data_IF_192725859214
#
_entry.id   IF_192725859214
#
_cell.length_a   1.000
_cell.length_b   1.000
_cell.length_c   1.000
_cell.angle_alpha   90.00
_cell.angle_beta   90.00
_cell.angle_gamma   90.00
#
_symmetry.space_group_name_H-M   'P 1'
#
loop_
_entity.id
_entity.type
_entity.pdbx_description
1 polymer ?
#
# COMPACT_ATOMS: atom_id res chain seq x y z
N UNK A 1 -22.47 14.79 -19.64
CA UNK A 1 -21.50 15.26 -18.75
C UNK A 1 -19.90 15.78 -19.34
N UNK A 2 -19.90 16.95 -19.52
CA UNK A 2 -18.91 17.80 -20.44
C UNK A 2 -17.18 17.60 -19.21
N UNK A 3 -16.05 17.80 -19.48
CA UNK A 3 -14.84 17.81 -19.00
C UNK A 3 -14.45 17.84 -17.96
N UNK A 4 -14.95 19.50 -17.26
CA UNK A 4 -15.28 19.82 -15.92
C UNK A 4 -15.95 19.72 -14.89
N UNK A 5 -17.32 19.04 -15.53
CA UNK A 5 -18.05 18.08 -14.76
C UNK A 5 -17.14 16.77 -14.70
N UNK A 6 -17.05 15.96 -15.38
CA UNK A 6 -16.19 15.12 -15.06
C UNK A 6 -14.62 15.36 -13.90
N UNK A 7 -14.24 16.28 -13.88
CA UNK A 7 -13.02 16.14 -13.35
C UNK A 7 -13.57 16.37 -12.02
N UNK A 8 -14.70 17.36 -11.78
CA UNK A 8 -16.03 17.48 -10.18
C UNK A 8 -16.19 16.66 -9.83
N UNK A 9 -16.43 15.43 -10.57
CA UNK A 9 -17.18 14.11 -10.00
C UNK A 9 -15.77 13.44 -9.20
N UNK A 10 -14.78 13.31 -10.34
CA UNK A 10 -13.43 12.71 -9.53
C UNK A 10 -13.27 13.78 -8.49
N UNK A 11 -12.83 14.65 -8.11
CA UNK A 11 -12.58 15.56 -6.80
C UNK A 11 -13.51 15.38 -5.78
N UNK A 12 -15.21 15.20 -5.85
CA UNK A 12 -15.59 14.42 -4.85
C UNK A 12 -15.62 13.28 -4.43
N UNK A 13 -15.34 12.19 -5.46
CA UNK A 13 -15.26 11.06 -4.56
C UNK A 13 -13.72 10.82 -4.00
N UNK A 14 -12.91 12.07 -4.55
CA UNK A 14 -11.84 11.75 -4.08
C UNK A 14 -11.32 12.06 -2.20
N UNK A 15 -12.87 13.43 -2.27
CA UNK A 15 -12.76 14.12 -0.99
C UNK A 15 -13.63 12.92 0.09
N UNK A 16 -14.54 12.45 -0.39
CA UNK A 16 -15.40 11.44 0.45
C UNK A 16 -13.93 10.56 1.07
N UNK A 17 -12.96 10.04 -0.18
CA UNK A 17 -11.54 8.43 0.39
C UNK A 17 -11.20 9.37 1.37
N UNK A 18 -10.65 10.64 1.52
CA UNK A 18 -9.38 11.10 2.13
C UNK A 18 -9.71 12.21 3.17
N UNK A 19 -11.02 12.11 3.83
CA UNK A 19 -11.77 12.91 4.71
C UNK A 19 -10.70 13.81 5.58
N UNK A 20 -9.69 13.29 6.10
CA UNK A 20 -8.62 14.14 6.65
C UNK A 20 -7.49 14.64 5.55
N UNK A 21 -7.27 14.38 4.44
CA UNK A 21 -6.05 14.71 3.31
C UNK A 21 -6.74 16.44 2.99
N UNK A 22 -5.53 17.01 2.66
CA UNK A 22 -5.67 18.63 2.07
C UNK A 22 -5.80 17.86 0.69
N UNK A 23 -7.08 18.38 -0.27
CA UNK A 23 -7.81 17.91 -1.26
C UNK A 23 -8.02 19.43 -2.42
N UNK A 24 -7.70 19.73 -3.46
CA UNK A 24 -7.61 20.65 -4.31
C UNK A 24 -7.66 20.52 -5.50
N UNK A 25 -8.37 20.55 -5.89
CA UNK A 25 -8.89 20.76 -7.12
C UNK A 25 -8.67 21.51 -7.88
N UNK A 26 -8.10 21.40 -9.50
CA UNK A 26 -7.87 22.30 -10.70
C UNK A 26 -6.35 23.15 -10.51
N UNK A 27 -5.56 22.67 -9.89
CA UNK A 27 -4.02 23.32 -9.05
C UNK A 27 -3.17 23.71 -10.06
N UNK A 28 -2.08 24.62 -10.19
CA UNK A 28 -0.87 24.92 -10.67
C UNK A 28 -0.11 24.82 -10.16
N UNK A 29 1.01 23.59 -10.31
CA UNK A 29 1.70 23.19 -9.25
C UNK A 29 3.32 23.60 -10.35
N UNK A 30 4.34 23.52 -9.86
CA UNK A 30 5.72 24.16 -10.69
C UNK A 30 6.57 23.61 -10.79
N UNK A 31 6.82 22.62 -11.64
CA UNK A 31 7.51 21.96 -12.41
C UNK A 31 8.75 22.08 -11.79
N UNK A 32 10.01 20.74 -10.84
CA UNK A 32 11.24 21.49 -10.36
C UNK A 32 11.82 21.01 -11.32
N UNK A 33 11.67 20.35 -12.57
CA UNK A 33 12.63 20.15 -13.71
C UNK A 33 12.50 21.32 -14.93
N UNK A 34 11.33 20.82 -15.57
CA UNK A 34 10.99 22.02 -16.68
C UNK A 34 10.32 23.43 -16.43
N UNK A 35 10.61 23.94 -15.05
CA UNK A 35 10.01 25.17 -14.66
C UNK A 35 8.73 25.84 -15.19
N UNK A 36 8.00 25.10 -15.54
CA UNK A 36 6.32 25.25 -16.17
C UNK A 36 5.66 25.13 -15.02
N UNK A 37 4.48 25.76 -14.87
CA UNK A 37 3.48 25.38 -14.33
C UNK A 37 2.21 24.37 -14.84
N UNK A 38 2.67 23.43 -14.07
CA UNK A 38 1.91 22.07 -14.48
C UNK A 38 -0.21 22.01 -13.76
N UNK A 39 -0.87 21.87 -15.03
CA UNK A 39 -2.00 21.30 -14.39
C UNK A 39 -2.03 20.32 -14.03
N UNK A 40 -3.06 20.22 -12.64
CA UNK A 40 -2.99 19.13 -11.88
C UNK A 40 -4.62 19.01 -11.37
N UNK A 41 -5.29 18.23 -12.11
CA UNK A 41 -7.14 17.96 -11.90
C UNK A 41 -7.36 17.66 -9.97
N UNK A 42 -6.80 16.59 -9.18
CA UNK A 42 -6.56 16.40 -8.10
C UNK A 42 -5.68 16.46 -7.51
N UNK A 43 -4.97 17.51 -6.36
CA UNK A 43 -4.19 17.28 -5.76
C UNK A 43 -4.53 17.21 -3.92
N UNK A 44 -3.73 16.17 -3.72
CA UNK A 44 -3.96 15.69 -2.33
C UNK A 44 -2.82 15.49 -1.76
N UNK A 45 -2.79 16.27 -0.66
CA UNK A 45 -1.43 16.02 0.02
C UNK A 45 -2.16 15.73 1.58
N UNK A 46 -1.05 14.51 2.20
CA UNK A 46 -1.10 14.12 3.24
C UNK A 46 -0.29 14.42 3.77
N UNK A 47 -0.79 14.68 5.19
CA UNK A 47 0.47 15.04 6.10
C UNK A 47 0.46 13.60 6.70
N UNK A 48 1.22 12.47 7.13
CA UNK A 48 1.81 11.84 8.04
C UNK A 48 2.98 12.29 9.17
N UNK A 49 3.09 11.55 10.58
CA UNK A 49 4.13 12.22 11.37
C UNK A 49 5.61 12.21 10.49
N UNK A 50 5.94 10.92 10.11
CA UNK A 50 7.32 11.08 9.26
C UNK A 50 7.50 11.54 7.79
N UNK A 51 6.35 12.21 7.01
CA UNK A 51 6.76 12.31 5.54
C UNK A 51 5.22 12.97 4.80
N UNK A 52 5.93 14.19 4.64
CA UNK A 52 4.43 14.98 3.68
C UNK A 52 4.13 13.85 2.55
N UNK A 53 2.80 13.11 1.74
CA UNK A 53 2.84 12.50 0.78
C UNK A 53 1.55 13.66 0.22
N UNK A 54 2.45 13.54 -1.21
CA UNK A 54 2.03 14.28 -2.43
C UNK A 54 1.13 12.95 -3.27
N UNK A 55 0.00 13.19 -3.61
CA UNK A 55 -0.85 12.49 -4.63
C UNK A 55 -1.11 13.42 -5.64
N UNK A 56 -0.98 13.01 -6.64
CA UNK A 56 -1.85 13.94 -8.43
C UNK A 56 -2.71 13.06 -8.91
N UNK A 57 -4.01 13.30 -9.60
CA UNK A 57 -4.89 12.73 -9.90
C UNK A 57 -5.05 13.58 -11.26
N UNK A 58 -4.97 12.52 -12.50
CA UNK A 58 -5.12 13.38 -14.16
C UNK A 58 -6.46 12.50 -14.37
N UNK A 59 -7.64 13.42 -14.76
CA UNK A 59 -8.85 12.50 -15.12
C UNK A 59 -9.13 12.56 -16.24
N UNK A 60 -8.48 11.50 -17.12
CA UNK A 60 -8.57 11.17 -18.56
C UNK A 60 -9.87 11.50 -18.99
N UNK A 61 -10.97 12.05 -19.44
CA UNK A 61 -12.23 12.29 -20.08
C UNK A 61 -11.99 11.62 -21.32
N UNK A 62 -11.52 10.59 -22.01
CA UNK A 62 -11.66 9.94 -23.67
C UNK A 62 -12.64 9.04 -23.57
N UNK A 63 -12.86 9.18 -25.24
CA UNK A 63 -13.88 8.33 -25.88
C UNK A 63 -13.04 6.55 -26.17
N UNK A 64 -12.00 6.17 -26.33
CA UNK A 64 -10.79 5.21 -26.09
C UNK A 64 -10.42 5.11 -24.93
N UNK A 65 -9.92 3.55 -25.04
CA UNK A 65 -9.04 3.24 -24.13
C UNK A 65 -7.42 4.37 -24.04
N UNK A 66 -7.15 4.15 -22.81
CA UNK A 66 -5.60 5.62 -22.77
C UNK A 66 -4.60 4.65 -22.76
N UNK A 67 -3.58 4.77 -23.34
CA UNK A 67 -2.40 4.28 -24.14
C UNK A 67 -1.29 4.32 -23.34
N UNK A 68 -0.16 3.74 -24.03
CA UNK A 68 1.20 3.53 -23.05
C UNK A 68 1.46 5.28 -22.90
N UNK A 69 1.67 6.08 -23.88
CA UNK A 69 2.18 7.19 -24.32
C UNK A 69 1.51 8.29 -22.66
N UNK A 70 -0.19 8.44 -22.65
CA UNK A 70 0.07 8.74 -21.58
C UNK A 70 0.29 7.97 -20.58
N UNK A 71 0.37 7.43 -20.31
CA UNK A 71 0.98 6.61 -18.63
C UNK A 71 2.66 7.49 -18.58
N UNK A 72 3.42 7.20 -19.88
CA UNK A 72 4.83 7.80 -19.79
C UNK A 72 4.75 9.27 -19.86
N UNK A 73 3.57 9.92 -20.06
CA UNK A 73 3.62 11.14 -20.54
C UNK A 73 3.03 11.78 -18.47
N UNK A 74 2.46 11.02 -18.02
CA UNK A 74 1.56 11.19 -16.32
C UNK A 74 2.79 10.98 -15.59
N UNK A 75 3.68 9.95 -15.92
CA UNK A 75 5.03 9.37 -14.86
C UNK A 75 5.96 10.62 -15.35
N UNK A 76 6.22 11.46 -16.38
CA UNK A 76 7.24 13.01 -16.61
C UNK A 76 6.70 13.79 -16.15
N UNK A 77 5.14 13.68 -15.39
CA UNK A 77 4.66 14.65 -14.88
C UNK A 77 4.75 14.52 -13.44
N UNK A 78 4.39 13.50 -13.27
CA UNK A 78 4.61 13.01 -11.29
C UNK A 78 5.92 13.50 -10.91
N UNK A 79 7.26 13.31 -11.53
CA UNK A 79 8.83 13.68 -11.43
C UNK A 79 8.68 14.83 -11.36
N UNK A 80 8.11 15.71 -12.19
CA UNK A 80 8.36 16.69 -12.65
C UNK A 80 7.96 17.74 -11.23
N UNK A 81 6.33 17.54 -10.85
CA UNK A 81 5.67 18.03 -9.69
C UNK A 81 6.38 17.70 -8.26
N UNK A 82 7.00 16.72 -8.55
CA UNK A 82 7.42 15.76 -7.32
C UNK A 82 6.43 15.08 -6.59
N UNK A 83 5.45 14.51 -7.19
CA UNK A 83 4.12 13.61 -7.04
C UNK A 83 5.28 12.61 -6.33
N UNK A 84 4.09 12.24 -5.12
CA UNK A 84 5.05 10.43 -5.04
C UNK A 84 4.13 9.25 -5.22
N UNK A 85 2.56 9.86 -4.95
CA UNK A 85 1.80 8.94 -5.86
C UNK A 85 0.72 9.86 -7.03
N UNK A 86 0.76 8.81 -7.85
CA UNK A 86 -0.19 8.98 -9.07
C UNK A 86 -1.16 8.51 -9.03
N UNK A 87 -2.60 9.05 -9.47
CA UNK A 87 -3.64 8.22 -10.00
C UNK A 87 -3.92 8.56 -11.28
N UNK A 88 -4.40 7.82 -12.65
CA UNK A 88 -5.18 8.19 -13.40
C UNK A 88 -6.62 7.67 -13.75
N UNK A 89 -7.42 8.54 -14.07
CA UNK A 89 -9.03 7.92 -13.99
C UNK A 89 -9.41 8.01 -15.56
N UNK A 90 -10.08 6.84 -15.73
CA UNK A 90 -10.59 6.98 -17.46
C UNK A 90 -11.89 6.25 -17.33
N UNK A 91 -12.58 7.16 -17.72
CA UNK A 91 -14.21 6.46 -18.15
C UNK A 91 -14.25 4.77 -19.29
N UNK A 92 -13.37 5.09 -19.63
CA UNK A 92 -13.49 3.32 -20.70
C UNK A 92 -12.09 2.59 -20.27
N UNK A 93 -11.50 3.27 -19.23
CA UNK A 93 -10.19 1.76 -18.97
C UNK A 93 -8.82 2.21 -19.46
N UNK A 94 -8.18 1.42 -20.03
CA UNK A 94 -6.53 1.43 -20.20
C UNK A 94 -6.48 0.11 -21.04
N UNK A 95 -5.49 0.02 -22.22
CA UNK A 95 -4.91 -0.87 -22.72
C UNK A 95 -4.37 -1.72 -21.97
N UNK A 96 -4.12 -2.89 -22.50
CA UNK A 96 -3.52 -3.90 -21.61
C UNK A 96 -1.92 -3.46 -21.44
N UNK A 97 -1.31 -2.94 -22.28
CA UNK A 97 -0.02 -2.44 -22.54
C UNK A 97 0.44 -1.19 -21.14
N UNK A 98 -1.08 -0.24 -21.31
CA UNK A 98 -0.73 0.63 -20.15
C UNK A 98 -1.10 0.16 -18.83
N UNK A 99 -1.61 -0.69 -18.16
CA UNK A 99 -1.58 -1.31 -17.52
C UNK A 99 -0.77 -1.82 -16.81
N UNK A 100 -0.18 -2.47 -17.52
CA UNK A 100 1.52 -3.52 -17.46
C UNK A 100 2.26 -2.87 -17.67
N UNK A 101 2.90 -1.27 -17.81
CA UNK A 101 3.68 -0.19 -17.94
C UNK A 101 2.97 0.31 -16.63
N UNK A 102 1.71 0.62 -16.19
CA UNK A 102 1.56 1.84 -14.71
C UNK A 102 1.67 0.67 -13.53
N UNK A 103 1.46 -0.57 -13.72
CA UNK A 103 1.83 -1.56 -12.31
C UNK A 103 3.27 -2.01 -12.13
N UNK A 104 4.21 -1.47 -13.61
CA UNK A 104 5.64 -1.95 -13.57
C UNK A 104 6.21 -0.98 -13.51
N UNK A 105 5.99 0.30 -12.97
CA UNK A 105 6.95 1.55 -12.49
C UNK A 105 8.29 1.47 -12.11
N UNK A 106 9.15 1.65 -12.74
CA UNK A 106 10.90 1.14 -12.23
C UNK A 106 11.51 2.03 -11.27
N UNK A 107 10.88 3.31 -11.23
CA UNK A 107 11.28 4.29 -10.34
C UNK A 107 10.68 4.05 -9.09
N UNK A 108 11.64 3.82 -8.14
CA UNK A 108 11.18 3.63 -6.63
C UNK A 108 10.50 4.76 -6.09
N UNK A 109 10.89 5.84 -6.43
CA UNK A 109 10.33 6.82 -5.84
C UNK A 109 8.79 7.48 -5.82
N UNK A 110 8.08 6.61 -6.81
CA UNK A 110 6.37 6.67 -7.26
C UNK A 110 6.16 5.62 -6.96
N UNK A 111 4.58 5.68 -6.63
CA UNK A 111 3.48 4.68 -6.68
C UNK A 111 2.91 5.19 -7.84
N UNK A 112 2.26 4.43 -8.88
CA UNK A 112 1.34 4.71 -9.80
C UNK A 112 0.12 3.54 -10.07
N UNK A 113 -0.81 4.32 -10.47
CA UNK A 113 -2.46 3.51 -9.93
C UNK A 113 -3.13 3.74 -11.13
N UNK A 114 -3.93 3.20 -12.11
CA UNK A 114 -4.97 3.45 -12.93
C UNK A 114 -5.77 2.96 -12.83
N UNK A 115 -7.39 3.89 -12.82
CA UNK A 115 -9.05 3.13 -12.56
C UNK A 115 -9.23 3.91 -13.65
N UNK A 116 -10.37 2.59 -14.01
CA UNK A 116 -11.80 3.16 -14.80
C UNK A 116 -13.09 3.61 -13.52
N UNK A 117 -13.71 4.41 -14.16
CA UNK A 117 -15.06 5.07 -13.59
C UNK A 117 -15.20 3.85 -12.80
N UNK A 118 -15.96 2.82 -13.16
CA UNK A 118 -16.42 1.89 -12.44
C UNK A 118 -15.45 1.08 -11.51
N UNK A 119 -14.40 0.68 -11.92
CA UNK A 119 -13.71 0.87 -10.59
C UNK A 119 -13.18 1.72 -9.69
N UNK A 120 -13.28 2.86 -9.93
CA UNK A 120 -13.36 4.14 -8.85
C UNK A 120 -14.46 3.70 -7.74
N UNK A 121 -15.85 3.64 -8.49
CA UNK A 121 -16.80 3.63 -7.64
C UNK A 121 -16.90 2.76 -6.90
N UNK A 122 -16.10 1.64 -7.33
CA UNK A 122 -16.62 -0.04 -6.66
C UNK A 122 -15.68 -0.26 -5.75
N UNK A 123 -14.70 0.39 -5.35
CA UNK A 123 -13.58 0.50 -4.53
C UNK A 123 -14.29 -0.52 -3.29
N UNK A 124 -14.08 -1.98 -3.22
CA UNK A 124 -14.22 -2.54 -2.37
C UNK A 124 -12.93 -3.06 -1.92
N UNK A 125 -12.39 -3.47 -0.54
CA UNK A 125 -11.66 -4.06 -0.25
C UNK A 125 -10.03 -3.89 0.05
N UNK A 126 -10.15 -2.17 0.47
CA UNK A 126 -9.24 -1.76 0.94
C UNK A 126 -8.76 -1.38 2.36
N UNK A 127 -9.85 -2.10 3.09
CA UNK A 127 -9.98 -3.37 4.63
C UNK A 127 -10.62 -3.74 4.52
N UNK A 128 -9.63 -4.61 5.61
CA UNK A 128 -10.12 -5.88 6.17
C UNK A 128 -10.25 -6.25 7.70
N UNK A 129 -10.68 -6.83 8.37
CA UNK A 129 -10.93 -7.13 9.63
C UNK A 129 -10.32 -8.53 9.77
N UNK A 130 -8.83 -8.99 9.89
CA UNK A 130 -8.35 -10.55 10.39
C UNK A 130 -8.70 -10.63 11.52
N UNK A 131 -8.82 -11.31 11.99
CA UNK A 131 -9.24 -11.41 13.37
C UNK A 131 -8.78 -13.24 13.55
N UNK A 132 -7.72 -13.70 14.79
CA UNK A 132 -7.87 -15.19 15.52
C UNK A 132 -8.26 -15.00 17.06
N UNK A 133 -8.89 -15.83 17.68
CA UNK A 133 -9.54 -15.85 18.89
C UNK A 133 -10.03 -14.47 19.18
N UNK A 134 -10.28 -13.64 20.33
CA UNK A 134 -10.35 -12.35 20.96
C UNK A 134 -9.82 -11.35 20.24
N UNK A 135 -8.78 -11.44 19.52
CA UNK A 135 -8.03 -10.56 18.73
C UNK A 135 -8.32 -9.95 16.95
N UNK A 136 -8.09 -8.83 17.20
CA UNK A 136 -8.36 -8.20 15.38
C UNK A 136 -8.10 -7.14 15.38
N UNK A 137 -7.35 -7.22 14.24
CA UNK A 137 -7.02 -5.44 13.35
C UNK A 137 -8.09 -5.08 12.26
N UNK A 138 -7.91 -3.51 12.45
CA UNK A 138 -8.79 -2.88 11.20
C UNK A 138 -7.54 -2.96 10.09
N UNK A 139 -7.05 -3.68 9.11
CA UNK A 139 -6.39 -3.96 8.44
C UNK A 139 -6.65 -2.97 7.34
N UNK A 140 -5.60 -1.86 6.85
CA UNK A 140 -5.79 -1.28 5.47
C UNK A 140 -4.53 -1.35 4.50
N UNK A 141 -5.42 -1.37 3.20
CA UNK A 141 -3.91 -2.08 2.52
C UNK A 141 -3.47 -0.76 2.04
N UNK A 142 -2.04 -0.82 1.12
CA UNK A 142 -1.32 0.22 0.72
C UNK A 142 -1.43 0.65 -0.40
N UNK A 143 -1.29 1.97 -0.85
CA UNK A 143 -1.87 2.13 -2.28
C UNK A 143 -1.29 1.51 -3.34
N UNK A 144 -2.51 1.20 -4.24
CA UNK A 144 -1.95 0.14 -5.34
C UNK A 144 -2.43 -1.41 -4.97
N UNK A 145 -2.89 -1.36 -3.66
CA UNK A 145 -3.00 -3.04 -3.38
C UNK A 145 -4.17 -3.09 -2.86
N UNK A 146 -4.43 -4.80 -2.39
CA UNK A 146 -5.95 -4.98 -1.91
C UNK A 146 -5.67 -5.64 -1.01
N UNK A 147 -6.56 -5.73 -0.31
CA UNK A 147 -6.79 -6.97 1.46
C UNK A 147 -7.16 -8.14 0.34
N UNK A 148 -6.59 -9.42 0.81
CA UNK A 148 -7.10 -10.60 0.16
C UNK A 148 -7.65 -11.21 2.11
N UNK A 149 -8.97 -10.81 2.19
CA UNK A 149 -9.80 -11.57 3.47
C UNK A 149 -9.76 -13.18 3.07
N UNK A 150 -9.49 -13.85 2.45
CA UNK A 150 -9.83 -15.35 2.35
C UNK A 150 -8.81 -16.25 3.13
N UNK A 151 -9.78 -16.93 3.80
CA UNK A 151 -9.18 -17.64 5.17
C UNK A 151 -8.35 -18.90 4.58
N UNK A 152 -6.78 -18.83 4.78
CA UNK A 152 -6.23 -19.90 4.34
C UNK A 152 -5.95 -20.22 5.70
N UNK A 153 -4.85 -21.52 5.56
CA UNK A 153 -3.87 -21.88 6.75
C UNK A 153 -2.75 -21.31 6.98
N UNK A 154 -2.44 -21.02 8.05
CA UNK A 154 -0.98 -20.08 8.43
C UNK A 154 -1.31 -18.84 8.04
N UNK A 155 -2.22 -18.46 7.50
CA UNK A 155 -2.33 -16.53 7.48
C UNK A 155 -3.70 -16.13 7.54
N UNK A 156 -3.80 -15.15 7.83
CA UNK A 156 -5.11 -14.31 8.49
C UNK A 156 -5.65 -13.59 7.14
N UNK A 157 -4.64 -12.80 5.88
CA UNK A 157 -5.20 -12.34 4.97
C UNK A 157 -3.87 -12.27 4.28
N UNK A 158 -4.25 -11.95 2.51
CA UNK A 158 -3.29 -11.78 2.19
C UNK A 158 -2.94 -10.12 1.59
N UNK A 159 -2.20 -9.24 1.37
CA UNK A 159 -2.23 -8.31 0.54
C UNK A 159 -1.01 -8.43 -0.65
N UNK A 160 -1.73 -7.40 -1.86
CA UNK A 160 -0.90 -7.75 -3.10
C UNK A 160 -1.50 -6.97 -4.30
N UNK A 161 -0.64 -6.55 -5.42
CA UNK A 161 -0.88 -5.35 -6.33
C UNK A 161 -2.43 -5.82 -6.63
N UNK A 162 -2.93 -4.59 -6.86
CA UNK A 162 -4.90 -4.68 -7.52
C UNK A 162 -4.66 -5.30 -9.20
N UNK A 163 -5.50 -6.08 -9.22
CA UNK A 163 -5.75 -6.76 -10.32
C UNK A 163 -4.96 -7.88 -10.63
N UNK A 164 -4.06 -8.46 -9.52
CA UNK A 164 -3.72 -9.72 -9.05
C UNK A 164 -4.68 -10.99 -8.07
N UNK A 165 -4.36 -12.32 -8.28
CA UNK A 165 -4.77 -13.09 -7.65
C UNK A 165 -3.61 -13.16 -6.82
N UNK A 166 -3.67 -13.97 -6.02
CA UNK A 166 -2.40 -14.69 -4.76
C UNK A 166 -1.53 -15.71 -5.56
N UNK A 167 -1.68 -16.30 -6.67
CA UNK A 167 -0.82 -16.79 -7.53
C UNK A 167 0.21 -15.68 -8.32
N UNK A 168 -0.94 -15.21 -9.02
CA UNK A 168 0.09 -14.12 -10.08
C UNK A 168 0.72 -13.13 -8.51
N UNK A 169 0.51 -12.94 -7.89
CA UNK A 169 1.73 -12.04 -6.56
C UNK A 169 2.64 -12.97 -6.12
N UNK A 170 2.50 -14.15 -5.89
CA UNK A 170 3.42 -15.00 -5.58
C UNK A 170 4.60 -15.26 -7.18
N UNK A 171 3.82 -15.16 -8.23
CA UNK A 171 5.00 -15.49 -9.25
C UNK A 171 6.19 -13.85 -9.32
N UNK A 172 4.79 -12.78 -9.47
CA UNK A 172 5.86 -11.87 -8.93
C UNK A 172 6.51 -11.28 -7.60
N UNK A 173 6.79 -12.40 -6.63
CA UNK A 173 7.24 -12.35 -5.31
C UNK A 173 7.37 -10.93 -4.92
N UNK A 174 5.54 -10.17 -5.03
CA UNK A 174 5.40 -9.13 -4.41
C UNK A 174 3.97 -9.04 -3.68
N UNK A 175 3.88 -9.65 -2.36
CA UNK A 175 2.68 -10.11 -1.76
C UNK A 175 3.22 -9.46 -0.50
N UNK A 176 2.03 -9.77 0.48
CA UNK A 176 2.25 -10.12 2.23
C UNK A 176 1.21 -10.64 2.50
N UNK A 177 1.36 -11.37 3.71
CA UNK A 177 0.47 -12.01 4.49
C UNK A 177 0.74 -11.64 5.71
N UNK A 178 -0.18 -11.75 6.52
CA UNK A 178 -0.40 -11.45 7.87
C UNK A 178 -0.62 -12.70 9.18
N UNK A 179 -0.06 -12.64 9.87
CA UNK A 179 -0.80 -13.30 10.92
C UNK A 179 -0.16 -12.71 12.48
N UNK A 180 -0.75 -13.30 13.30
CA UNK A 180 -0.42 -12.82 14.90
C UNK A 180 -0.19 -13.80 15.98
N UNK A 181 1.16 -13.65 16.70
CA UNK A 181 1.00 -14.10 18.05
C UNK A 181 0.59 -13.60 19.39
N UNK A 182 -0.04 -14.30 20.02
CA UNK A 182 -1.37 -13.88 20.56
C UNK A 182 -0.30 -14.69 22.17
N UNK A 183 -0.54 -13.31 23.05
CA UNK A 183 0.30 -13.77 24.38
C UNK A 183 -0.57 -14.51 25.19
N UNK A 184 0.67 -15.68 25.70
CA UNK A 184 -0.33 -16.71 27.05
C UNK A 184 -0.43 -16.19 28.28
N UNK A 185 0.87 -14.90 28.03
CA UNK A 185 1.19 -14.15 29.34
C UNK A 185 1.57 -12.99 29.54
N UNK A 186 1.62 -11.95 30.26
CA UNK A 186 1.58 -10.07 30.05
C UNK A 186 3.08 -10.15 29.77
N UNK A 187 4.27 -11.15 30.21
CA UNK A 187 5.35 -11.00 30.59
C UNK A 187 6.03 -11.18 28.98
N UNK A 188 5.31 -12.21 27.73
CA UNK A 188 5.79 -12.32 26.91
C UNK A 188 5.57 -10.93 25.95
N UNK A 189 7.01 -10.86 25.27
CA UNK A 189 7.52 -9.76 24.29
C UNK A 189 7.72 -10.17 23.05
N UNK A 190 7.93 -8.94 22.01
CA UNK A 190 8.41 -9.20 20.95
C UNK A 190 9.86 -9.61 20.67
N UNK A 191 10.79 -10.00 21.35
CA UNK A 191 11.98 -10.59 21.59
C UNK A 191 11.83 -12.42 21.80
N UNK A 192 10.59 -12.58 22.41
CA UNK A 192 10.36 -14.04 22.78
C UNK A 192 9.91 -14.74 21.16
N UNK A 193 9.21 -13.73 20.46
CA UNK A 193 8.68 -14.23 18.89
C UNK A 193 10.06 -14.58 18.25
N UNK A 194 10.73 -13.47 18.53
CA UNK A 194 11.58 -13.20 17.33
C UNK A 194 12.61 -14.74 17.49
N UNK A 195 12.88 -14.99 18.72
CA UNK A 195 13.98 -15.84 19.24
C UNK A 195 13.18 -17.47 18.65
N UNK A 196 11.71 -17.69 19.13
CA UNK A 196 11.05 -18.70 18.57
C UNK A 196 11.24 -18.53 16.89
N UNK A 197 11.04 -17.95 16.45
CA UNK A 197 11.30 -17.91 15.10
C UNK A 197 12.32 -18.20 14.20
N UNK A 198 13.70 -17.04 15.01
CA UNK A 198 14.65 -17.84 14.93
C UNK A 198 15.34 -18.90 15.04
N UNK A 199 14.82 -19.90 16.09
CA UNK A 199 15.17 -21.68 16.14
C UNK A 199 14.62 -22.06 15.52
N UNK A 200 13.69 -22.02 14.60
CA UNK A 200 13.21 -22.10 13.14
C UNK A 200 13.70 -22.61 11.97
N UNK A 201 14.70 -21.41 12.17
CA UNK A 201 15.87 -21.65 10.72
C UNK A 201 17.13 -21.67 10.35
N UNK A 202 17.30 -23.03 10.39
CA UNK A 202 19.11 -23.38 10.41
C UNK A 202 20.10 -22.51 9.86
N UNK A 203 19.58 -22.13 8.85
CA UNK A 203 20.82 -21.05 7.88
C UNK A 203 19.96 -19.93 7.39
N UNK A 204 18.90 -19.24 7.76
CA UNK A 204 18.67 -17.65 7.89
C UNK A 204 19.72 -16.40 7.67
N UNK A 205 20.13 -15.88 6.99
CA UNK A 205 20.60 -14.40 7.55
C UNK A 205 19.46 -13.33 7.86
N UNK A 206 20.13 -13.12 9.04
CA UNK A 206 18.39 -12.28 9.79
C UNK A 206 19.79 -10.60 9.94
N UNK A 207 19.00 -10.02 9.56
CA UNK A 207 19.30 -8.24 9.97
C UNK A 207 18.11 -7.38 10.16
N UNK A 208 18.27 -5.96 10.71
CA UNK A 208 17.20 -5.31 11.53
C UNK A 208 16.93 -4.18 10.95
N UNK A 209 15.67 -3.18 10.75
CA UNK A 209 15.63 -2.30 10.43
C UNK A 209 14.98 -1.29 11.21
N UNK A 210 15.36 -0.49 11.25
CA UNK A 210 14.49 0.57 12.17
C UNK A 210 12.87 0.62 11.69
N UNK A 211 12.07 0.13 12.31
CA UNK A 211 10.29 0.09 12.53
C UNK A 211 10.15 1.24 12.41
N UNK A 212 8.50 1.63 12.42
CA UNK A 212 7.75 2.94 12.64
C UNK A 212 7.30 3.97 13.56
N UNK A 213 7.08 5.17 13.80
CA UNK A 213 7.01 5.43 14.96
C UNK A 213 5.48 5.28 15.41
N UNK A 214 5.33 4.94 16.30
CA UNK A 214 3.83 5.06 17.29
C UNK A 214 4.13 4.86 18.51
N UNK A 215 2.69 5.87 18.79
CA UNK A 215 2.45 6.13 20.41
C UNK A 215 2.05 4.52 21.12
N UNK A 216 1.49 4.00 20.27
CA UNK A 216 0.47 3.30 21.20
C UNK A 216 1.29 1.51 21.13
N UNK A 217 2.33 1.59 20.48
CA UNK A 217 2.85 0.35 20.06
C UNK A 217 4.64 -0.06 19.75
N UNK A 218 5.17 -0.71 20.30
CA UNK A 218 6.35 -0.86 19.47
C UNK A 218 6.51 -1.43 18.50
N UNK A 219 7.17 -1.21 17.30
CA UNK A 219 7.64 -1.58 15.90
C UNK A 219 9.06 -1.98 15.51
N UNK A 220 8.95 -2.79 14.87
CA UNK A 220 10.51 -3.49 14.20
C UNK A 220 10.72 -4.19 13.35
N UNK A 221 11.34 -4.33 12.09
CA UNK A 221 11.03 -4.52 10.94
C UNK A 221 12.36 -5.36 11.05
N UNK A 222 12.32 -6.82 10.70
CA UNK A 222 13.40 -8.20 10.09
C UNK A 222 13.58 -8.46 8.89
N UNK A 223 14.54 -8.33 8.30
CA UNK A 223 14.86 -8.62 6.98
C UNK A 223 15.71 -9.78 7.44
N UNK A 224 15.01 -11.38 6.65
CA UNK A 224 15.38 -12.47 6.49
C UNK A 224 16.14 -12.56 5.04
N UNK A 225 16.86 -13.32 4.82
CA UNK A 225 17.13 -13.82 3.71
C UNK A 225 17.65 -15.27 4.00
N UNK A 226 16.48 -15.91 3.33
CA UNK A 226 16.65 -17.79 3.29
C UNK A 226 16.56 -17.89 2.20
N UNK A 227 18.01 -19.24 2.33
CA UNK A 227 18.34 -20.11 1.31
C UNK A 227 17.01 -20.31 0.09
N UNK A 228 16.08 -21.46 0.86
CA UNK A 228 14.99 -21.85 -0.21
C UNK A 228 14.09 -21.05 -0.56
N UNK A 229 14.15 -19.67 -0.14
CA UNK A 229 12.84 -18.68 -0.28
C UNK A 229 13.20 -18.06 -1.83
N UNK A 230 12.21 -17.86 -2.68
CA UNK A 230 12.72 -16.77 -4.04
C UNK A 230 12.83 -15.79 -4.04
N UNK A 231 13.38 -15.02 -2.64
CA UNK A 231 12.97 -13.81 -2.43
C UNK A 231 13.39 -12.97 -0.99
N UNK A 232 14.09 -12.28 -0.83
CA UNK A 232 14.25 -11.74 1.01
C UNK A 232 12.90 -11.69 1.44
N UNK A 233 12.99 -11.89 2.79
CA UNK A 233 11.05 -12.01 3.41
C UNK A 233 11.88 -10.51 4.27
N UNK A 234 10.81 -9.65 4.41
CA UNK A 234 11.16 -8.50 5.34
C UNK A 234 9.28 -8.51 5.85
N UNK A 235 9.78 -8.88 7.51
CA UNK A 235 8.39 -9.29 8.29
C UNK A 235 8.68 -7.56 9.31
N UNK A 236 7.72 -6.85 9.13
CA UNK A 236 7.26 -5.70 9.86
C UNK A 236 6.27 -6.42 11.25
N UNK A 237 6.69 -5.68 12.30
CA UNK A 237 6.44 -6.30 13.98
C UNK A 237 5.40 -5.02 14.48
N UNK A 238 4.18 -5.36 15.02
CA UNK A 238 3.81 -4.50 15.69
C UNK A 238 3.47 -4.82 16.92
N UNK A 239 3.72 -4.83 18.39
CA UNK A 239 3.59 -5.39 19.72
C UNK A 239 2.30 -4.50 20.22
N UNK A 240 1.34 -5.27 19.68
CA UNK A 240 0.51 -4.70 20.70
C UNK A 240 0.70 -5.36 22.28
N UNK A 241 -0.35 -4.93 23.60
CA UNK A 241 -0.59 -5.53 25.03
C UNK A 241 -0.79 -6.71 24.44
N UNK A 242 -1.44 -6.93 23.95
CA UNK A 242 -2.04 -8.85 24.24
C UNK A 242 -1.63 -9.57 23.13
N UNK A 243 -0.79 -8.58 21.70
CA UNK A 243 -0.78 -9.75 20.64
C UNK A 243 0.46 -9.06 20.13
N UNK A 244 1.21 -9.76 19.34
CA UNK A 244 2.01 -8.96 18.36
C UNK A 244 1.28 -9.26 16.81
N UNK A 245 1.10 -8.45 15.78
CA UNK A 245 0.68 -8.38 14.74
C UNK A 245 2.15 -8.60 14.21
N UNK A 246 1.94 -8.98 12.69
CA UNK A 246 3.13 -9.25 11.65
C UNK A 246 2.72 -9.33 10.28
N UNK A 247 3.50 -8.69 9.26
CA UNK A 247 2.87 -8.32 8.21
C UNK A 247 4.18 -8.86 7.84
N UNK A 248 4.44 -10.09 6.66
CA UNK A 248 5.40 -10.66 6.32
C UNK A 248 5.41 -10.48 4.92
N UNK A 249 6.40 -9.39 4.07
CA UNK A 249 6.46 -9.11 2.88
C UNK A 249 7.76 -10.08 2.28
N UNK A 250 6.98 -10.39 0.74
CA UNK A 250 7.74 -10.79 -0.09
C UNK A 250 8.48 -9.97 -1.27
N UNK A 251 9.20 -9.69 -1.56
CA UNK A 251 9.58 -8.64 -2.42
C UNK A 251 11.02 -8.54 -2.96
N UNK A 252 10.86 -8.84 -4.26
CA UNK A 252 12.05 -8.75 -5.03
C UNK A 252 13.47 -7.09 -4.66
N UNK A 253 14.92 -7.63 -4.82
CA UNK A 253 15.50 -6.39 -4.23
C UNK A 253 15.23 -5.19 -4.29
N UNK A 254 15.32 -5.13 -6.23
CA UNK A 254 15.00 -4.25 -6.94
C UNK A 254 13.74 -3.59 -6.55
N UNK A 255 12.80 -3.68 -6.29
CA UNK A 255 11.43 -3.17 -5.58
C UNK A 255 11.75 -3.11 -4.16
N UNK A 256 12.29 -3.55 -3.44
CA UNK A 256 12.64 -3.10 -1.97
C UNK A 256 12.18 -1.77 -1.39
N UNK A 257 12.51 -0.77 -1.81
CA UNK A 257 12.34 0.19 -1.11
C UNK A 257 11.20 0.99 -1.63
N UNK A 258 10.37 0.50 -2.50
CA UNK A 258 8.85 0.70 -2.85
C UNK A 258 8.13 0.42 -2.11
N UNK A 259 8.13 -1.17 -2.11
CA UNK A 259 7.23 -2.11 -1.15
C UNK A 259 7.50 -1.80 0.63
N UNK A 260 8.72 -1.36 0.88
CA UNK A 260 8.77 -1.46 2.18
C UNK A 260 8.62 -0.17 3.17
N UNK A 261 7.93 0.81 1.88
CA UNK A 261 7.09 2.00 2.19
C UNK A 261 5.53 1.35 2.41
N UNK A 262 5.46 0.41 1.54
CA UNK A 262 3.61 0.04 1.61
C UNK A 262 3.96 -0.84 2.93
N UNK A 263 5.04 -1.33 3.56
CA UNK A 263 4.93 -2.29 4.44
C UNK A 263 4.74 -1.34 5.53
N UNK A 264 5.46 -0.65 6.06
CA UNK A 264 5.59 0.89 7.09
C UNK A 264 4.59 1.17 6.67
N UNK A 265 3.60 1.63 5.31
CA UNK A 265 2.20 2.09 5.50
C UNK A 265 1.06 0.87 6.30
N UNK A 266 1.07 -0.27 6.14
CA UNK A 266 0.06 -1.17 7.26
C UNK A 266 1.00 -1.07 8.43
N UNK A 267 2.24 -1.16 9.25
CA UNK A 267 2.75 -1.07 10.63
C UNK A 267 2.27 -0.06 10.65
N UNK A 268 1.72 1.38 10.25
CA UNK A 268 1.54 2.27 10.66
C UNK A 268 -0.17 2.46 10.86
N UNK A 269 -0.77 2.05 9.69
CA UNK A 269 -2.45 2.22 9.71
C UNK A 269 -3.18 1.16 10.19
N UNK A 270 -2.08 0.01 10.88
CA UNK A 270 -2.69 -0.95 11.94
C UNK A 270 -3.57 -0.45 13.32
N UNK A 271 -4.76 -0.98 13.36
CA UNK A 271 -5.42 -0.67 14.76
C UNK A 271 -5.73 -1.88 15.37
N UNK A 272 -5.51 -1.93 16.53
CA UNK A 272 -5.53 -3.56 16.92
C UNK A 272 -7.38 -3.39 17.57
N UNK A 273 -8.16 -4.39 18.58
CA UNK A 273 -9.53 -4.00 18.48
C UNK A 273 -9.60 -5.53 19.31
N UNK A 274 -10.37 -5.61 20.25
CA UNK A 274 -10.95 -6.82 20.91
C UNK A 274 -12.07 -7.31 20.01
N UNK A 275 -12.49 -8.68 19.88
CA UNK A 275 -13.77 -9.11 18.92
C UNK A 275 -14.31 -9.52 19.99
N UNK A 276 -14.24 -10.17 21.31
CA UNK A 276 -14.64 -11.14 22.40
C UNK A 276 -15.12 -9.84 23.47
N UNK A 277 -15.43 -8.78 23.40
CA UNK A 277 -16.03 -8.27 24.60
C UNK A 277 -17.47 -7.76 24.23
N UNK A 278 -18.27 -8.75 24.98
CA UNK A 278 -19.68 -8.58 25.00
C UNK A 278 -19.97 -7.24 25.48
N UNK A 279 -20.76 -6.07 24.22
CA UNK A 279 -21.72 -5.19 24.69
C UNK A 279 -22.33 -5.33 25.66
#
# INVERSE_FOLDING_TARGET
MNWKDYEREIFEQFQIRYPYASIKHNQKVLGRISNIKRQIDVLIEDQSLDASIRTIVDAKRRTSPIDINDIETFISMMVDVGAHRGILVSPVGYTKGAITRAHNEVNQDIDLDVYSLEELQLFQGQQAIPYSRDYGVLLSAPFGWVVDATKREGCLACLYQRGYDLNAAGNAKEWMYINFWIKETPEQCLEDLLKIQSDGWKNAKLSYLQGVNRTDAKTFIRLAEVPDYPTPEYTGFVEFEEFIFFAVLFTPIENSKRNLRKLREVMRTVLPFNVGTNI
#
